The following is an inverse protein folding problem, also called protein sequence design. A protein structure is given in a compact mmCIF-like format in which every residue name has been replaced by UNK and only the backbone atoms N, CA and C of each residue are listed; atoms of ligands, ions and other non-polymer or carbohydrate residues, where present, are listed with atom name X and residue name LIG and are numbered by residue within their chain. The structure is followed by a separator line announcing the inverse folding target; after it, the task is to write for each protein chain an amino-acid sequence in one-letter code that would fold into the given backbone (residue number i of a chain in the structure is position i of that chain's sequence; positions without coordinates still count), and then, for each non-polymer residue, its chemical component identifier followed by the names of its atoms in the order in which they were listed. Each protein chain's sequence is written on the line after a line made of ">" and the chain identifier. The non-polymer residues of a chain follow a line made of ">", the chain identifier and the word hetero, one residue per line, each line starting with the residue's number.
data_IF_607883884403
#
_entry.id   IF_607883884403
#
_cell.length_a   1.000
_cell.length_b   1.000
_cell.length_c   1.000
_cell.angle_alpha   90.00
_cell.angle_beta   90.00
_cell.angle_gamma   90.00
#
_symmetry.space_group_name_H-M   'P 1'
#
loop_
_entity.id
_entity.type
_entity.pdbx_description
1 polymer ?
#
# COMPACT_ATOMS: atom_id res chain seq x y z
N UNK A 1 23.37 -4.53 35.57
CA UNK A 1 23.36 -5.84 34.54
C UNK A 1 21.94 -6.76 35.25
N UNK A 2 20.74 -6.30 34.69
CA UNK A 2 19.56 -7.08 34.87
C UNK A 2 19.53 -8.02 33.99
N UNK A 3 19.93 -9.35 34.97
CA UNK A 3 19.29 -11.00 34.39
C UNK A 3 18.56 -10.67 33.41
N UNK A 4 18.07 -10.98 32.27
CA UNK A 4 16.59 -11.01 31.20
C UNK A 4 16.14 -12.36 31.60
N UNK A 5 14.86 -12.58 32.78
CA UNK A 5 14.62 -13.42 33.29
C UNK A 5 13.02 -13.85 32.61
N UNK A 6 12.84 -13.25 31.49
CA UNK A 6 11.61 -13.51 30.48
C UNK A 6 12.08 -14.54 29.46
N UNK A 7 13.25 -14.25 28.50
CA UNK A 7 14.01 -14.92 27.38
C UNK A 7 13.75 -16.68 28.26
N UNK A 8 14.40 -16.81 29.54
CA UNK A 8 14.76 -17.86 30.00
C UNK A 8 13.73 -19.03 29.98
N UNK A 9 12.73 -18.17 30.69
CA UNK A 9 11.38 -19.09 30.54
C UNK A 9 10.65 -19.70 29.80
N UNK A 10 10.71 -18.35 28.43
CA UNK A 10 10.38 -19.02 26.97
C UNK A 10 10.96 -20.14 26.89
N UNK A 11 12.19 -19.81 26.80
CA UNK A 11 13.06 -21.16 25.93
C UNK A 11 12.64 -22.61 27.17
N UNK A 12 12.09 -22.24 28.39
CA UNK A 12 12.10 -23.47 29.03
C UNK A 12 10.86 -23.72 28.65
N UNK A 13 9.85 -23.12 28.62
CA UNK A 13 8.24 -22.99 28.18
C UNK A 13 8.26 -24.23 26.79
N UNK A 14 9.58 -23.82 25.55
CA UNK A 14 9.18 -24.59 24.20
C UNK A 14 10.09 -25.68 24.40
N UNK A 15 11.08 -25.47 25.72
CA UNK A 15 11.65 -27.48 25.54
C UNK A 15 10.80 -28.08 26.16
N UNK A 16 9.77 -27.79 26.89
CA UNK A 16 9.15 -28.48 28.28
C UNK A 16 7.31 -29.16 27.42
N UNK A 17 7.21 -28.10 26.28
CA UNK A 17 5.94 -28.28 25.15
C UNK A 17 6.65 -28.97 24.32
N UNK A 18 7.64 -29.03 23.61
CA UNK A 18 8.19 -29.87 22.38
C UNK A 18 8.93 -31.25 23.08
N UNK A 19 9.15 -31.30 23.95
CA UNK A 19 9.07 -33.35 24.79
C UNK A 19 8.07 -33.80 25.11
N UNK A 20 6.75 -32.55 25.70
CA UNK A 20 5.81 -33.43 25.92
C UNK A 20 5.37 -33.71 24.93
N UNK A 21 5.06 -32.91 23.43
CA UNK A 21 4.44 -33.34 22.38
C UNK A 21 5.46 -34.38 21.36
N UNK A 22 6.29 -34.50 21.83
CA UNK A 22 7.54 -35.67 21.21
C UNK A 22 6.35 -37.05 21.88
N UNK A 23 6.48 -37.11 23.31
CA UNK A 23 6.25 -37.86 24.20
C UNK A 23 4.87 -38.87 23.79
N UNK A 24 4.12 -37.76 23.66
CA UNK A 24 2.69 -37.61 23.02
C UNK A 24 2.30 -38.34 21.49
N UNK A 25 3.00 -38.06 20.68
CA UNK A 25 3.82 -38.73 19.32
C UNK A 25 3.59 -39.64 19.22
N UNK A 26 5.38 -40.29 20.19
CA UNK A 26 5.16 -41.94 20.57
C UNK A 26 4.26 -42.70 20.38
N UNK A 27 3.61 -42.16 21.94
CA UNK A 27 2.54 -42.70 22.04
C UNK A 27 1.38 -43.13 21.24
N UNK A 28 0.89 -42.19 19.84
CA UNK A 28 0.26 -42.54 19.22
C UNK A 28 0.63 -43.38 18.22
N UNK A 29 1.76 -43.31 17.74
CA UNK A 29 2.58 -44.65 17.19
C UNK A 29 1.87 -45.58 17.73
N UNK A 30 3.13 -46.13 18.94
CA UNK A 30 2.38 -47.40 19.43
C UNK A 30 1.15 -47.61 19.66
N UNK A 31 0.04 -47.01 19.84
CA UNK A 31 -1.43 -47.14 19.82
C UNK A 31 -1.57 -47.60 18.23
N UNK A 32 -1.46 -46.75 17.29
CA UNK A 32 -1.82 -46.97 15.95
C UNK A 32 -0.89 -48.30 15.53
N UNK A 33 -0.11 -48.42 15.72
CA UNK A 33 0.64 -49.86 15.24
C UNK A 33 0.38 -50.96 16.21
N UNK A 34 -0.03 -50.75 17.30
CA UNK A 34 -0.82 -52.08 18.46
C UNK A 34 -1.99 -52.55 17.50
N UNK A 35 -2.79 -51.69 17.02
CA UNK A 35 -4.41 -51.36 16.45
C UNK A 35 -4.22 -52.15 15.29
N UNK A 36 -3.57 -51.56 14.17
CA UNK A 36 -2.88 -52.22 12.95
C UNK A 36 -2.05 -53.57 12.85
N UNK A 37 -1.87 -54.17 13.89
CA UNK A 37 -1.33 -55.40 14.60
C UNK A 37 -2.68 -56.68 14.88
N UNK A 38 -3.41 -55.92 15.40
CA UNK A 38 -4.55 -56.75 16.02
C UNK A 38 -5.56 -56.93 14.88
N UNK A 39 -5.51 -55.84 13.94
CA UNK A 39 -6.44 -55.72 12.95
C UNK A 39 -5.60 -56.68 11.97
N UNK A 40 -4.60 -57.58 11.50
CA UNK A 40 -4.16 -58.71 11.18
C UNK A 40 -3.06 -57.96 10.50
N UNK A 41 -2.58 -56.44 10.40
CA UNK A 41 -1.69 -56.71 8.91
C UNK A 41 0.20 -56.40 9.65
N UNK A 42 0.95 -56.60 8.86
CA UNK A 42 2.38 -56.91 9.27
C UNK A 42 2.91 -55.74 8.97
N UNK A 43 3.02 -54.61 9.46
CA UNK A 43 3.81 -53.86 9.44
C UNK A 43 4.88 -53.21 10.37
N UNK A 44 5.99 -52.99 9.78
CA UNK A 44 7.17 -53.07 10.60
C UNK A 44 6.63 -51.58 11.71
N UNK A 45 7.10 -51.50 12.94
CA UNK A 45 6.66 -50.38 13.65
C UNK A 45 7.58 -48.57 13.40
N UNK A 46 9.05 -49.27 12.74
CA UNK A 46 9.96 -48.53 12.28
C UNK A 46 9.52 -48.15 11.32
N UNK A 47 9.46 -48.67 10.35
CA UNK A 47 9.09 -48.00 8.83
C UNK A 47 7.53 -47.00 8.67
N UNK A 48 6.87 -47.62 9.79
CA UNK A 48 5.31 -46.96 10.24
C UNK A 48 5.88 -45.27 10.99
N UNK A 49 6.60 -45.49 11.40
CA UNK A 49 7.28 -44.27 12.30
C UNK A 49 7.68 -43.05 11.42
N UNK A 50 8.53 -43.79 10.61
CA UNK A 50 9.61 -42.80 9.48
C UNK A 50 8.50 -42.29 9.03
N UNK A 51 7.83 -42.87 8.16
CA UNK A 51 6.82 -42.58 7.39
C UNK A 51 5.86 -41.85 7.74
N UNK A 52 5.46 -41.68 8.91
CA UNK A 52 4.05 -40.85 9.17
C UNK A 52 4.94 -39.29 10.01
N UNK A 53 6.54 -39.95 10.39
CA UNK A 53 7.28 -38.54 11.55
C UNK A 53 7.61 -37.77 9.63
N UNK A 54 8.00 -38.33 8.73
CA UNK A 54 8.16 -37.39 7.29
C UNK A 54 6.73 -37.03 7.05
N UNK A 55 5.62 -37.50 6.95
CA UNK A 55 4.36 -36.61 6.51
C UNK A 55 4.43 -35.74 7.29
N UNK A 56 4.23 -35.85 8.96
CA UNK A 56 4.18 -34.11 9.88
C UNK A 56 4.83 -33.71 9.91
N UNK A 57 6.36 -33.60 9.55
CA UNK A 57 7.57 -32.65 9.35
C UNK A 57 7.11 -32.14 7.73
N UNK A 58 6.68 -32.57 6.82
CA UNK A 58 6.31 -31.99 5.38
C UNK A 58 5.07 -30.88 5.68
N UNK A 59 3.88 -31.47 6.14
CA UNK A 59 2.92 -31.13 6.64
C UNK A 59 3.12 -29.60 7.86
N UNK A 60 4.30 -29.92 8.60
CA UNK A 60 4.31 -28.60 9.09
C UNK A 60 5.26 -27.61 8.41
N UNK A 61 6.24 -28.35 7.61
CA UNK A 61 6.69 -26.89 6.86
C UNK A 61 6.06 -26.29 5.77
N UNK A 62 4.95 -26.79 5.11
CA UNK A 62 3.93 -26.96 4.35
C UNK A 62 3.18 -25.56 5.27
N UNK A 63 2.72 -25.97 6.37
CA UNK A 63 1.96 -24.83 7.10
C UNK A 63 2.68 -23.78 7.37
N UNK A 64 3.89 -23.81 7.82
CA UNK A 64 4.88 -22.89 8.35
C UNK A 64 4.65 -21.89 6.94
N UNK A 65 5.34 -22.41 5.86
CA UNK A 65 5.24 -21.61 4.66
C UNK A 65 3.98 -21.01 4.62
N UNK A 66 2.44 -21.70 4.43
CA UNK A 66 1.53 -20.68 4.15
C UNK A 66 1.21 -19.66 5.46
N UNK A 67 1.63 -19.79 6.70
CA UNK A 67 1.99 -18.53 7.66
C UNK A 67 2.35 -17.86 7.44
N UNK A 68 3.96 -18.02 7.13
CA UNK A 68 5.03 -16.75 6.92
C UNK A 68 4.34 -16.26 5.78
N UNK A 69 3.68 -17.07 4.39
CA UNK A 69 3.24 -15.75 3.62
C UNK A 69 2.00 -15.00 4.03
N UNK A 70 1.15 -15.67 4.10
CA UNK A 70 0.24 -14.55 5.27
C UNK A 70 0.88 -13.51 5.73
N UNK A 71 1.28 -13.81 6.97
CA UNK A 71 2.33 -12.59 7.49
C UNK A 71 2.92 -11.11 6.59
N UNK A 72 3.96 -12.21 5.33
CA UNK A 72 4.42 -11.32 4.53
C UNK A 72 3.63 -10.30 3.48
N UNK A 73 2.52 -11.02 3.48
CA UNK A 73 1.01 -10.22 2.91
C UNK A 73 0.37 -8.86 3.95
N UNK A 74 0.48 -9.54 4.96
CA UNK A 74 -0.15 -8.39 5.66
C UNK A 74 0.79 -7.04 6.12
N UNK A 75 2.23 -7.85 6.57
CA UNK A 75 3.09 -6.82 6.77
C UNK A 75 3.19 -5.63 4.76
N UNK A 76 3.19 -6.42 4.01
CA UNK A 76 2.97 -5.83 2.37
C UNK A 76 2.21 -4.41 2.96
N UNK A 77 0.90 -5.09 2.71
CA UNK A 77 -0.24 -4.58 3.27
C UNK A 77 -0.13 -2.89 4.17
N UNK A 78 0.30 -3.73 5.29
CA UNK A 78 0.77 -2.32 6.92
C UNK A 78 1.47 -0.85 5.94
N UNK A 79 2.77 -1.58 5.50
CA UNK A 79 3.53 -0.47 4.75
C UNK A 79 2.76 0.22 3.99
N UNK A 80 2.04 -0.23 2.79
CA UNK A 80 0.67 0.75 1.84
C UNK A 80 -0.17 1.56 2.70
N UNK A 81 -0.48 0.88 3.77
CA UNK A 81 -1.26 1.84 4.64
C UNK A 81 -0.68 3.24 5.19
N UNK A 82 0.61 3.08 5.90
CA UNK A 82 1.35 4.22 6.71
C UNK A 82 2.08 5.08 5.59
N UNK A 83 2.18 4.46 4.34
CA UNK A 83 2.80 5.39 3.08
C UNK A 83 1.06 6.37 2.70
N UNK A 84 -0.07 5.56 2.65
CA UNK A 84 -1.08 6.19 2.29
C UNK A 84 -1.22 7.18 3.38
N UNK A 85 -1.73 7.03 4.60
CA UNK A 85 -2.17 7.69 5.76
C UNK A 85 -0.72 9.04 5.94
N UNK A 86 0.54 8.73 5.76
CA UNK A 86 1.69 9.76 5.45
C UNK A 86 1.13 10.78 4.41
N UNK A 87 0.94 10.21 2.96
CA UNK A 87 0.23 10.82 1.82
C UNK A 87 -0.90 11.87 2.09
N UNK A 88 -1.77 11.19 2.89
CA UNK A 88 -3.47 11.95 3.10
C UNK A 88 -2.73 13.13 3.55
N UNK A 89 -2.50 13.21 5.43
CA UNK A 89 -1.62 14.44 6.12
C UNK A 89 -1.10 15.31 5.73
N UNK A 90 -0.04 14.76 4.68
CA UNK A 90 0.67 15.73 3.55
C UNK A 90 -0.33 16.22 2.77
N UNK A 91 -1.39 15.80 1.55
CA UNK A 91 -2.23 16.51 1.00
C UNK A 91 -3.13 17.66 1.79
N UNK A 92 -3.48 17.33 2.73
CA UNK A 92 -4.72 17.54 3.76
C UNK A 92 -3.68 18.63 4.67
N UNK A 93 -2.27 18.96 4.62
CA UNK A 93 -2.36 20.17 5.37
C UNK A 93 -2.50 21.17 4.73
N UNK A 94 -2.75 22.12 6.05
CA UNK A 94 -2.85 23.84 5.59
C UNK A 94 -2.39 24.05 4.67
N UNK A 95 -1.31 23.91 4.44
CA UNK A 95 -0.23 24.71 3.50
C UNK A 95 -0.92 24.31 2.01
N UNK A 96 -1.32 23.23 1.59
CA UNK A 96 -1.35 22.06 0.20
C UNK A 96 -3.22 22.67 0.13
N UNK A 97 -3.55 23.14 1.47
CA UNK A 97 -5.69 23.40 0.94
C UNK A 97 -5.40 24.97 0.24
N UNK A 98 -4.44 25.49 1.07
CA UNK A 98 -4.21 26.89 1.03
C UNK A 98 -3.75 27.17 -0.31
N UNK A 99 -2.71 26.54 -0.76
CA UNK A 99 -2.29 26.82 -1.87
C UNK A 99 -3.12 25.99 -3.80
N UNK A 100 -3.99 25.04 -2.98
CA UNK A 100 -5.01 24.33 -3.77
C UNK A 100 -5.95 25.84 -4.30
N UNK A 101 -6.67 26.73 -3.25
CA UNK A 101 -7.69 27.30 -2.50
C UNK A 101 -6.87 28.65 -3.58
N UNK A 102 -5.58 29.04 -3.29
CA UNK A 102 -5.38 29.99 -4.12
C UNK A 102 -4.86 29.71 -5.55
N UNK A 103 -5.02 28.83 -5.76
CA UNK A 103 -4.95 28.32 -7.33
C UNK A 103 -6.62 28.74 -8.14
N UNK A 104 -7.27 27.88 -7.23
CA UNK A 104 -9.05 27.98 -7.83
C UNK A 104 -9.63 29.17 -8.08
N UNK A 105 -8.98 30.13 -6.80
CA UNK A 105 -9.57 31.97 -6.88
C UNK A 105 -8.82 33.07 -7.65
N UNK A 106 -7.10 32.77 -7.65
CA UNK A 106 -6.79 33.41 -8.35
C UNK A 106 -6.00 33.32 -9.50
N UNK A 107 -5.63 31.62 -10.01
CA UNK A 107 -5.03 31.88 -11.36
C UNK A 107 -5.73 31.82 -12.39
N UNK A 108 -5.26 33.03 -13.12
CA UNK A 108 -6.10 33.81 -14.19
C UNK A 108 -6.00 32.22 -15.15
N UNK A 109 -7.41 32.39 -16.11
CA UNK A 109 -7.83 31.21 -16.97
C UNK A 109 -6.42 31.19 -18.04
N UNK A 110 -6.04 32.12 -18.64
CA UNK A 110 -5.26 32.16 -20.15
C UNK A 110 -3.58 32.27 -19.29
N UNK A 111 -3.02 31.25 -19.23
CA UNK A 111 -1.51 30.80 -18.51
C UNK A 111 -0.37 31.76 -18.85
N UNK A 112 -0.33 32.49 -20.52
CA UNK A 112 0.35 33.59 -21.00
C UNK A 112 0.12 34.83 -20.18
N UNK A 113 -0.52 35.33 -19.84
CA UNK A 113 -1.08 35.95 -19.09
C UNK A 113 -0.94 35.85 -18.18
N UNK A 114 -1.06 35.02 -17.23
CA UNK A 114 -0.91 34.53 -15.69
C UNK A 114 0.29 34.41 -15.47
N UNK A 115 1.35 33.79 -15.94
CA UNK A 115 2.57 33.39 -15.54
C UNK A 115 3.60 35.13 -15.88
N UNK A 116 2.75 36.03 -16.22
CA UNK A 116 3.55 37.35 -16.08
C UNK A 116 3.32 38.20 -15.27
N UNK A 117 1.38 37.91 -14.76
CA UNK A 117 1.17 38.91 -13.79
C UNK A 117 0.68 38.03 -12.36
N UNK A 118 1.72 36.52 -12.06
CA UNK A 118 1.50 35.63 -10.82
C UNK A 118 2.43 36.48 -10.08
N UNK A 119 1.87 36.56 -8.59
CA UNK A 119 2.75 37.17 -7.39
C UNK A 119 3.61 35.74 -7.21
N UNK A 120 4.49 36.12 -6.41
CA UNK A 120 5.47 34.98 -5.72
C UNK A 120 4.89 34.09 -4.92
N UNK A 121 3.93 34.33 -4.52
CA UNK A 121 3.06 33.57 -3.55
C UNK A 121 2.44 32.54 -4.44
N UNK A 122 1.46 32.96 -4.96
CA UNK A 122 0.59 32.27 -6.77
C UNK A 122 2.04 31.36 -7.36
N UNK A 123 2.93 31.80 -7.92
CA UNK A 123 4.40 30.81 -8.27
C UNK A 123 4.55 29.74 -7.10
N UNK A 124 4.37 29.82 -5.75
CA UNK A 124 4.79 29.24 -4.73
C UNK A 124 3.66 28.05 -4.62
N UNK A 125 2.32 27.92 -4.79
CA UNK A 125 1.31 27.43 -4.44
C UNK A 125 0.92 26.73 -5.66
N UNK A 126 1.89 27.19 -7.08
CA UNK A 126 1.06 26.30 -8.50
C UNK A 126 2.46 25.26 -7.98
N UNK A 127 3.48 25.55 -7.97
CA UNK A 127 4.80 24.36 -8.01
C UNK A 127 4.55 23.62 -6.63
N UNK A 128 3.41 23.89 -5.26
CA UNK A 128 3.41 23.25 -4.10
C UNK A 128 2.72 21.96 -4.88
N UNK A 129 1.05 22.42 -5.64
CA UNK A 129 0.15 21.32 -5.50
C UNK A 129 0.83 20.24 -6.97
N UNK A 130 1.84 21.16 -8.33
CA UNK A 130 1.99 20.53 -9.22
C UNK A 130 2.88 19.37 -8.06
N UNK A 131 4.04 19.69 -7.39
CA UNK A 131 5.18 18.68 -6.41
C UNK A 131 4.39 17.75 -6.27
N UNK A 132 2.78 17.74 -5.41
CA UNK A 132 2.21 16.79 -4.27
C UNK A 132 1.38 15.66 -5.38
N UNK A 133 0.57 16.11 -6.68
CA UNK A 133 0.62 15.41 -7.64
C UNK A 133 1.44 14.58 -8.07
N UNK A 134 2.56 15.05 -8.76
CA UNK A 134 3.69 14.37 -9.04
C UNK A 134 4.25 13.19 -7.97
N UNK A 135 4.47 13.69 -6.61
CA UNK A 135 4.47 12.68 -5.83
C UNK A 135 3.38 11.54 -5.70
N UNK A 136 2.21 11.88 -5.72
CA UNK A 136 0.87 10.57 -6.04
C UNK A 136 1.71 10.12 -7.22
N UNK A 137 1.79 10.63 -8.16
CA UNK A 137 1.57 10.23 -9.23
C UNK A 137 2.98 8.86 -9.07
N UNK A 138 4.22 9.09 -8.61
CA UNK A 138 5.49 8.52 -8.17
C UNK A 138 4.70 7.24 -7.47
N UNK A 139 4.29 7.54 -6.47
CA UNK A 139 3.95 6.61 -5.10
C UNK A 139 2.76 5.50 -6.20
N UNK A 140 1.62 5.96 -6.99
CA UNK A 140 0.65 5.02 -7.63
C UNK A 140 1.43 4.39 -9.05
N UNK A 141 2.42 4.52 -9.54
CA UNK A 141 2.95 4.12 -10.64
C UNK A 141 4.18 2.91 -9.96
N UNK A 142 4.60 3.61 -8.80
CA UNK A 142 5.98 2.38 -8.56
C UNK A 142 4.85 1.64 -7.84
N UNK A 143 3.60 1.31 -7.79
CA UNK A 143 3.25 -0.10 -6.90
C UNK A 143 3.02 0.68 -5.37
N UNK A 144 3.42 1.63 -4.72
CA UNK A 144 3.73 1.68 -3.27
C UNK A 144 2.28 2.41 -2.47
N UNK A 145 1.66 2.44 -3.70
CA UNK A 145 0.19 2.82 -3.48
C UNK A 145 -0.46 2.25 -4.49
N UNK A 146 -1.68 1.52 -3.88
CA UNK A 146 -2.72 0.54 -5.00
C UNK A 146 -3.46 1.57 -5.37
N UNK A 147 -3.80 1.82 -6.97
CA UNK A 147 -4.28 2.62 -7.47
C UNK A 147 -5.93 2.74 -7.13
N UNK A 148 -6.67 1.16 -6.93
CA UNK A 148 -7.95 1.36 -6.16
C UNK A 148 -8.09 1.74 -4.92
N UNK A 149 -7.18 2.11 -4.45
CA UNK A 149 -7.33 2.78 -3.05
C UNK A 149 -7.07 4.78 -2.80
N UNK A 150 -6.38 4.91 -3.87
CA UNK A 150 -6.27 6.01 -4.27
C UNK A 150 -7.10 7.10 -4.69
N UNK A 151 -7.99 6.27 -6.19
CA UNK A 151 -8.86 6.73 -7.40
C UNK A 151 -9.96 7.02 -6.51
N UNK A 152 -10.68 6.81 -5.75
CA UNK A 152 -12.26 7.28 -5.08
C UNK A 152 -12.51 8.14 -4.45
N UNK A 153 -11.06 8.66 -3.78
CA UNK A 153 -11.34 9.78 -2.97
C UNK A 153 -10.07 11.13 -3.36
N UNK A 154 -9.18 10.84 -4.32
CA UNK A 154 -8.34 11.41 -4.63
C UNK A 154 -8.70 12.26 -6.09
N UNK A 155 -9.66 11.39 -6.61
CA UNK A 155 -9.65 11.53 -8.34
C UNK A 155 -10.67 13.09 -8.05
N UNK A 156 -11.34 13.41 -7.49
CA UNK A 156 -12.53 14.87 -7.67
C UNK A 156 -10.90 15.55 -7.31
N UNK A 157 -10.12 15.94 -6.25
CA UNK A 157 -8.93 16.73 -6.40
C UNK A 157 -8.57 16.89 -7.65
N UNK A 158 -7.49 16.04 -7.88
CA UNK A 158 -6.52 15.60 -8.68
C UNK A 158 -7.31 16.29 -10.31
N UNK A 159 -8.41 16.25 -10.48
CA UNK A 159 -9.13 16.80 -11.92
C UNK A 159 -9.56 18.16 -11.55
N UNK A 160 -9.90 18.47 -10.53
CA UNK A 160 -10.16 20.05 -10.69
C UNK A 160 -9.23 20.93 -10.66
N UNK A 161 -7.74 20.28 -9.72
CA UNK A 161 -6.51 21.08 -9.87
C UNK A 161 -6.05 20.78 -11.00
N UNK A 162 -6.06 19.90 -11.90
CA UNK A 162 -5.59 19.65 -13.25
C UNK A 162 -5.97 20.34 -14.93
N UNK A 163 -7.28 20.30 -14.07
CA UNK A 163 -8.11 21.62 -15.01
C UNK A 163 -7.70 23.22 -15.34
N UNK A 164 -7.23 23.73 -14.02
CA UNK A 164 -6.85 24.94 -14.01
C UNK A 164 -5.24 24.44 -14.34
N UNK A 165 -4.27 23.99 -13.74
CA UNK A 165 -2.71 23.73 -14.12
C UNK A 165 -2.72 23.10 -15.52
N UNK A 166 -3.07 22.34 -15.71
CA UNK A 166 -3.07 21.76 -17.33
C UNK A 166 -2.41 22.73 -18.02
N UNK A 167 -2.97 23.47 -18.53
CA UNK A 167 -2.80 25.19 -19.74
C UNK A 167 -1.67 25.34 -18.97
N UNK A 168 -1.27 25.28 -18.13
CA UNK A 168 0.19 26.46 -17.50
C UNK A 168 1.09 25.45 -17.73
N UNK A 169 0.83 24.47 -17.16
CA UNK A 169 1.63 22.95 -17.47
C UNK A 169 2.82 22.58 -18.98
N UNK A 170 1.35 22.70 -19.91
CA UNK A 170 1.82 22.53 -21.04
C UNK A 170 1.93 23.89 -22.02
N UNK A 171 2.23 24.93 -21.56
CA UNK A 171 2.53 26.21 -21.90
C UNK A 171 4.09 26.02 -21.56
N UNK A 172 4.40 26.30 -20.06
CA UNK A 172 5.56 26.28 -19.61
C UNK A 172 6.50 24.93 -20.38
N UNK A 173 6.13 23.98 -19.99
CA UNK A 173 6.55 23.05 -21.49
C UNK A 173 6.88 23.12 -22.63
N UNK A 174 6.47 23.77 -23.21
CA UNK A 174 6.55 24.74 -24.88
C UNK A 174 7.77 25.61 -24.75
N UNK A 175 7.45 26.49 -23.49
CA UNK A 175 8.36 27.47 -23.03
C UNK A 175 9.52 26.98 -23.02
N UNK A 176 10.05 25.83 -22.00
CA UNK A 176 11.24 25.52 -22.21
C UNK A 176 11.93 24.76 -23.42
N UNK A 177 10.52 23.99 -23.63
CA UNK A 177 11.52 23.05 -24.62
C UNK A 177 11.57 21.79 -23.70
N UNK A 178 10.98 21.27 -22.75
CA UNK A 178 10.91 20.57 -22.19
C UNK A 178 9.78 19.40 -22.13
N UNK A 179 9.29 18.99 -23.01
CA UNK A 179 8.14 17.70 -23.35
C UNK A 179 7.92 16.95 -21.75
N UNK A 180 8.50 16.26 -21.23
CA UNK A 180 8.19 15.83 -20.00
C UNK A 180 8.42 16.66 -18.81
N UNK A 181 8.22 18.10 -18.76
CA UNK A 181 7.71 18.93 -17.60
C UNK A 181 6.47 18.44 -16.79
N UNK A 182 6.51 17.95 -15.71
CA UNK A 182 5.23 17.78 -14.95
C UNK A 182 4.21 16.60 -15.82
N UNK A 183 5.10 15.33 -16.69
CA UNK A 183 4.83 14.40 -17.03
C UNK A 183 3.72 13.17 -16.47
N UNK A 184 4.54 13.07 -15.14
CA UNK A 184 3.73 11.69 -14.25
C UNK A 184 2.42 12.48 -13.20
N UNK A 185 2.47 13.97 -13.18
CA UNK A 185 0.81 14.53 -12.99
C UNK A 185 0.15 14.61 -14.00
N UNK A 186 0.31 14.86 -15.37
CA UNK A 186 -0.28 14.73 -16.61
C UNK A 186 -1.14 13.35 -16.95
N UNK A 187 0.19 12.14 -16.66
CA UNK A 187 -0.50 10.82 -16.66
C UNK A 187 -1.64 10.67 -15.79
N UNK A 188 -1.49 10.69 -14.22
CA UNK A 188 -1.83 10.93 -13.25
C UNK A 188 -3.21 11.48 -13.15
N UNK A 189 -3.85 12.32 -14.27
CA UNK A 189 -4.58 13.50 -14.09
C UNK A 189 -5.47 12.66 -15.81
N UNK A 190 -5.01 12.04 -16.41
CA UNK A 190 -5.48 11.13 -17.24
C UNK A 190 -6.10 9.77 -17.01
N UNK A 191 -5.46 9.23 -15.60
CA UNK A 191 -6.13 7.61 -15.07
C UNK A 191 -7.14 8.39 -14.46
N UNK A 192 -7.10 9.86 -13.55
CA UNK A 192 -8.46 10.13 -12.89
C UNK A 192 -9.69 10.58 -13.46
N UNK A 193 -9.27 11.09 -14.21
CA UNK A 193 -10.67 11.61 -15.72
C UNK A 193 -11.28 10.44 -16.09
N UNK A 194 -10.40 9.48 -16.67
CA UNK A 194 -11.00 7.96 -16.77
C UNK A 194 -11.48 7.18 -15.93
N UNK A 195 -11.05 7.04 -14.70
CA UNK A 195 -11.85 6.68 -13.25
C UNK A 195 -12.73 7.16 -13.31
N UNK A 196 -12.90 8.26 -13.21
CA UNK A 196 -14.16 8.92 -12.90
C UNK A 196 -15.20 9.10 -14.14
N UNK A 197 -15.07 8.84 -15.57
CA UNK A 197 -16.03 8.92 -16.77
C UNK A 197 -16.64 7.14 -16.40
N UNK A 198 -15.77 6.49 -15.77
CA UNK A 198 -16.26 5.13 -15.67
C UNK A 198 -17.44 4.93 -14.82
N UNK A 199 -16.79 5.76 -12.97
CA UNK A 199 -17.21 5.33 -11.86
C UNK A 199 -18.33 6.54 -11.63
N UNK A 200 -18.46 7.84 -12.04
CA UNK A 200 -18.91 8.25 -11.68
C UNK A 200 -19.55 9.45 -12.95
N UNK A 201 -20.05 8.59 -13.78
CA UNK A 201 -20.60 9.89 -15.03
C UNK A 201 -20.97 10.91 -15.07
N UNK A 202 -21.82 11.33 -14.22
CA UNK A 202 -22.38 12.90 -14.30
C UNK A 202 -22.18 13.49 -12.98
N UNK A 203 -20.57 13.40 -12.40
CA UNK A 203 -20.04 14.45 -11.98
C UNK A 203 -19.13 15.43 -12.26
N UNK A 204 -19.92 16.51 -12.71
CA UNK A 204 -19.34 17.71 -13.30
C UNK A 204 -18.26 18.64 -12.11
N UNK A 205 -17.34 19.33 -12.51
CA UNK A 205 -16.69 20.24 -11.74
C UNK A 205 -17.36 21.25 -11.09
N UNK A 206 -17.60 20.96 -10.27
CA UNK A 206 -18.39 22.91 -9.40
C UNK A 206 -17.24 23.81 -8.91
N UNK A 207 -17.24 24.86 -9.59
CA UNK A 207 -16.16 26.13 -9.10
C UNK A 207 -17.07 26.45 -8.14
N UNK A 208 -16.75 26.78 -7.45
CA UNK A 208 -17.58 27.50 -6.09
C UNK A 208 -16.52 28.81 -5.84
N UNK A 209 -16.74 29.97 -5.49
CA UNK A 209 -16.14 30.89 -5.43
C UNK A 209 -15.13 31.18 -3.60
N UNK A 210 -16.38 30.18 -2.79
CA UNK A 210 -16.16 29.95 -1.39
C UNK A 210 -15.93 28.44 -0.99
N UNK A 211 -15.44 27.87 -1.73
CA UNK A 211 -15.01 26.56 -1.44
C UNK A 211 -14.30 26.62 -0.51
N UNK A 212 -14.51 25.73 0.82
CA UNK A 212 -14.01 26.03 2.50
C UNK A 212 -12.25 25.77 2.37
#
# INVERSE_FOLDING_TARGET
>A
MRVDWSGRLTLIAILVVTAAGFILWIGVLLFAWLLLRLAGFSTSFWAMTEALSTAVAAAAVLGAGVVAYRELTEVASSRHMEVADRLFEELNSPENIEARRWIFKNLPDDPEEGIRTITPEGQAAVKRVLNSLDRVAFLTQAGWIPEEMIMPWMSPMIVKAWAKLGPYVEYESRRRHEPDYYQQARELAGRCRAWRAKHVPDAKITWLDDAL
#
